data_IF_744114469483
#
_entry.id   IF_744114469483
#
_cell.length_a   1.000
_cell.length_b   1.000
_cell.length_c   1.000
_cell.angle_alpha   90.00
_cell.angle_beta   90.00
_cell.angle_gamma   90.00
#
_symmetry.space_group_name_H-M   'P 1'
#
loop_
_entity.id
_entity.type
_entity.pdbx_description
1 polymer ?
#
# COMPACT_ATOMS: atom_id res chain seq x y z
N UNK A 1 12.10 8.02 12.18
CA UNK A 1 12.28 9.49 12.48
C UNK A 1 11.82 10.56 11.37
N UNK A 2 10.92 11.74 12.29
CA UNK A 2 10.58 12.79 11.14
C UNK A 2 10.80 13.15 10.48
N UNK A 3 10.62 12.58 8.95
CA UNK A 3 11.35 12.96 7.50
C UNK A 3 11.43 11.74 7.03
N UNK A 4 11.71 10.36 7.55
CA UNK A 4 11.63 9.35 7.35
C UNK A 4 10.77 8.58 6.66
N UNK A 5 11.28 7.54 5.22
CA UNK A 5 10.18 6.66 4.82
C UNK A 5 10.09 5.37 5.54
N UNK A 6 9.18 4.78 5.36
CA UNK A 6 8.48 3.39 5.72
C UNK A 6 7.91 2.04 4.73
N UNK A 7 8.65 1.48 4.52
CA UNK A 7 7.81 0.60 3.51
C UNK A 7 6.94 -0.66 4.61
N UNK A 8 6.01 -0.67 5.07
CA UNK A 8 5.03 -1.41 5.28
C UNK A 8 4.17 -2.33 4.49
N UNK A 9 4.06 -3.97 5.38
CA UNK A 9 3.46 -4.60 4.79
C UNK A 9 3.50 -5.89 5.84
N UNK A 10 1.72 -6.86 4.98
CA UNK A 10 1.85 -7.55 6.50
C UNK A 10 0.70 -8.47 5.53
N UNK A 11 0.39 -9.71 5.79
CA UNK A 11 -0.49 -11.05 5.13
C UNK A 11 -1.30 -11.09 6.27
N UNK A 12 -2.37 -12.36 5.43
CA UNK A 12 -3.15 -13.18 6.03
C UNK A 12 -2.25 -14.42 6.73
N UNK A 13 -3.16 -15.22 7.93
CA UNK A 13 -2.55 -16.11 8.57
C UNK A 13 -3.03 -17.09 7.46
N UNK A 14 -2.01 -18.29 6.89
CA UNK A 14 -1.69 -19.05 6.16
C UNK A 14 -1.90 -19.05 5.11
N UNK A 15 -1.65 -17.64 4.57
CA UNK A 15 -1.22 -16.70 3.08
C UNK A 15 -2.89 -16.73 2.69
N UNK A 16 -4.09 -16.70 3.79
CA UNK A 16 -5.61 -16.68 3.49
C UNK A 16 -6.25 -15.58 3.09
N UNK A 17 -7.04 -15.26 2.23
CA UNK A 17 -7.42 -13.75 2.04
C UNK A 17 -7.59 -12.89 3.30
N UNK A 18 -7.62 -11.91 3.44
CA UNK A 18 -7.87 -10.50 4.66
C UNK A 18 -9.08 -10.02 3.55
N UNK A 19 -9.02 -9.68 2.61
CA UNK A 19 -9.72 -9.34 1.74
C UNK A 19 -10.89 -9.95 0.80
N UNK A 20 -12.03 -10.37 1.42
CA UNK A 20 -13.04 -11.29 0.46
C UNK A 20 -14.00 -10.45 -0.10
N UNK A 21 -14.54 -9.22 0.02
CA UNK A 21 -15.63 -8.59 -1.23
C UNK A 21 -15.07 -6.99 -1.04
N UNK A 22 -15.73 -6.31 -1.79
CA UNK A 22 -15.08 -4.80 -2.14
C UNK A 22 -15.36 -4.13 -0.62
N UNK A 23 -16.23 -4.62 0.20
CA UNK A 23 -16.63 -3.99 1.36
C UNK A 23 -15.40 -3.84 2.20
N UNK A 24 -14.83 -5.19 2.29
CA UNK A 24 -13.27 -5.50 3.31
C UNK A 24 -12.03 -4.44 2.67
N UNK A 25 -12.12 -4.50 1.11
CA UNK A 25 -11.17 -3.61 0.82
C UNK A 25 -11.10 -1.82 0.97
N UNK A 26 -12.94 -1.56 0.94
CA UNK A 26 -13.13 -0.45 0.96
C UNK A 26 -13.05 0.12 2.64
N UNK A 27 -12.88 -0.90 3.31
CA UNK A 27 -12.94 -0.56 4.69
C UNK A 27 -11.29 -0.06 5.17
N UNK A 28 -10.56 -0.86 4.42
CA UNK A 28 -9.22 -1.00 4.66
C UNK A 28 -8.28 0.23 4.60
N UNK A 29 -9.37 0.86 3.08
CA UNK A 29 -8.77 2.11 2.30
C UNK A 29 -9.27 3.42 3.15
N UNK A 30 -10.51 3.13 3.88
CA UNK A 30 -11.03 4.19 4.61
C UNK A 30 -10.32 4.14 5.70
N UNK A 31 -9.80 3.33 6.62
CA UNK A 31 -9.25 3.10 7.59
C UNK A 31 -7.79 3.91 7.43
N UNK A 32 -7.09 4.06 6.36
CA UNK A 32 -6.04 4.32 5.76
C UNK A 32 -6.48 6.03 6.03
N UNK A 33 -7.20 6.82 5.89
CA UNK A 33 -7.99 7.82 5.97
C UNK A 33 -7.88 7.87 7.26
N UNK A 34 -9.26 7.51 7.50
CA UNK A 34 -10.02 8.04 9.38
C UNK A 34 -9.21 7.76 10.38
N UNK A 35 -8.19 7.03 10.33
CA UNK A 35 -6.69 6.86 11.68
C UNK A 35 -5.72 7.62 11.47
N UNK A 36 -5.18 8.39 10.85
CA UNK A 36 -4.42 8.99 10.64
C UNK A 36 -4.63 10.26 11.32
N UNK A 37 -4.84 10.58 12.18
CA UNK A 37 -5.09 11.92 12.52
C UNK A 37 -4.35 11.80 14.09
N UNK A 38 -3.74 13.10 14.78
CA UNK A 38 -3.38 13.42 16.18
C UNK A 38 -4.55 13.09 17.03
N UNK A 39 -4.21 12.29 18.49
CA UNK A 39 -5.06 12.04 18.79
C UNK A 39 -6.38 10.88 18.61
N UNK A 40 -7.42 10.52 18.63
CA UNK A 40 -8.58 10.03 17.88
C UNK A 40 -8.82 9.51 16.64
N UNK A 41 -9.22 8.76 16.58
CA UNK A 41 -9.47 8.30 15.41
C UNK A 41 -11.04 9.13 14.84
N UNK A 42 -11.19 9.13 13.76
CA UNK A 42 -12.15 10.19 13.23
C UNK A 42 -13.31 8.54 13.45
N UNK A 43 -14.94 9.03 13.85
CA UNK A 43 -15.80 8.17 14.31
C UNK A 43 -16.09 8.20 12.31
N UNK A 44 -16.67 6.37 12.16
CA UNK A 44 -17.22 6.06 11.57
C UNK A 44 -18.85 6.43 11.82
N UNK A 45 -19.15 7.50 10.62
CA UNK A 45 -20.62 7.45 10.73
C UNK A 45 -21.58 6.77 9.44
N UNK A 46 -22.08 5.89 9.89
CA UNK A 46 -23.46 5.09 8.75
C UNK A 46 -23.54 5.42 7.60
N UNK A 47 -23.92 7.03 7.91
CA UNK A 47 -24.18 7.46 6.27
C UNK A 47 -23.40 8.35 5.88
N UNK A 48 -22.02 8.28 6.14
CA UNK A 48 -20.89 8.40 5.42
C UNK A 48 -20.26 7.02 4.82
N UNK A 49 -20.84 7.33 3.46
CA UNK A 49 -19.73 6.84 2.39
C UNK A 49 -18.68 7.09 1.55
N UNK A 50 -18.29 7.78 1.83
CA UNK A 50 -17.42 8.49 0.66
C UNK A 50 -16.20 9.35 2.01
N UNK A 51 -14.64 9.13 1.71
CA UNK A 51 -13.70 10.01 2.17
C UNK A 51 -13.95 11.31 2.27
N UNK A 52 -14.65 11.55 1.17
CA UNK A 52 -15.03 13.05 1.34
C UNK A 52 -15.97 13.53 2.42
N UNK A 53 -16.61 12.48 3.00
CA UNK A 53 -18.03 12.85 4.30
C UNK A 53 -16.85 12.97 5.21
N UNK A 54 -15.41 12.84 5.51
CA UNK A 54 -14.61 12.77 6.94
C UNK A 54 -14.28 14.66 6.64
N UNK A 55 -13.50 15.19 8.01
CA UNK A 55 -12.81 16.04 7.90
C UNK A 55 -11.66 15.82 8.03
N UNK A 56 -11.48 17.02 7.34
CA UNK A 56 -9.60 16.88 7.35
C UNK A 56 -8.94 16.20 8.38
N UNK A 57 -7.49 15.82 8.21
CA UNK A 57 -7.08 15.32 9.24
C UNK A 57 -5.62 16.23 9.73
N UNK A 58 -5.30 16.17 11.18
CA UNK A 58 -4.10 16.31 11.74
C UNK A 58 -3.05 14.91 11.56
N UNK A 59 -2.85 14.86 9.85
CA UNK A 59 -2.18 13.83 10.11
C UNK A 59 -0.94 13.08 10.97
N UNK A 60 -0.80 12.38 11.07
CA UNK A 60 0.52 11.43 11.87
C UNK A 60 1.44 10.67 10.96
N UNK A 61 1.27 10.91 9.83
CA UNK A 61 1.67 10.00 8.66
C UNK A 61 1.36 10.86 7.02
N UNK A 62 2.27 11.03 6.03
CA UNK A 62 1.50 10.89 4.84
C UNK A 62 1.90 9.84 4.20
N UNK A 63 0.58 9.07 3.40
CA UNK A 63 0.68 8.12 2.99
C UNK A 63 0.78 8.43 1.42
N UNK A 64 2.23 7.86 1.23
CA UNK A 64 2.98 7.97 -0.15
C UNK A 64 1.82 7.41 -1.56
N UNK A 65 2.21 5.83 -1.35
CA UNK A 65 1.64 4.40 -2.30
C UNK A 65 1.12 3.96 -1.14
N UNK A 66 0.05 2.88 -1.43
CA UNK A 66 -0.72 2.07 -1.17
C UNK A 66 -0.97 1.06 -2.22
N UNK A 67 -1.62 -0.60 -2.21
CA UNK A 67 -1.34 -1.28 -2.87
C UNK A 67 -1.97 -2.35 -1.85
N UNK A 68 -3.32 -2.75 -2.36
CA UNK A 68 -3.87 -4.38 -1.40
C UNK A 68 -4.07 -5.48 -2.50
N UNK A 69 -3.30 -6.32 -1.75
CA UNK A 69 -3.89 -7.95 -2.90
C UNK A 69 -4.80 -8.64 -2.00
N UNK A 70 -5.29 -9.35 -2.37
CA UNK A 70 -6.25 -10.54 -1.46
C UNK A 70 -5.69 -10.83 -0.27
N UNK A 71 -4.93 -11.27 -0.10
CA UNK A 71 -4.18 -11.82 1.34
C UNK A 71 -2.96 -11.10 2.19
N UNK A 72 -2.33 -10.04 1.37
CA UNK A 72 -1.86 -8.78 1.88
C UNK A 72 -2.18 -7.49 1.28
N UNK A 73 -1.13 -6.56 2.23
CA UNK A 73 -1.26 -5.00 1.78
C UNK A 73 0.44 -4.68 2.03
N UNK A 74 0.72 -3.60 0.88
CA UNK A 74 1.90 -2.87 0.96
C UNK A 74 1.33 -1.44 0.81
N UNK A 75 2.39 -0.63 2.15
CA UNK A 75 2.40 0.89 2.31
C UNK A 75 3.29 1.47 2.32
N UNK A 76 3.32 2.67 1.30
CA UNK A 76 4.81 3.62 1.41
C UNK A 76 4.78 4.88 2.74
N UNK A 77 4.82 4.79 3.86
CA UNK A 77 4.65 5.95 4.61
C UNK A 77 5.65 6.98 4.62
N UNK A 78 5.39 8.31 5.35
CA UNK A 78 6.65 9.08 5.64
C UNK A 78 6.04 9.52 7.12
N UNK A 79 6.94 9.84 7.80
CA UNK A 79 7.15 10.07 9.31
C UNK A 79 6.20 11.86 9.20
N UNK A 80 5.48 11.94 9.94
CA UNK A 80 5.13 13.23 10.40
C UNK A 80 5.37 13.49 11.58
N UNK A 81 5.53 12.39 12.28
CA UNK A 81 5.00 12.76 13.81
C UNK A 81 6.50 11.72 14.64
N UNK A 82 6.99 12.10 15.42
CA UNK A 82 8.09 10.70 16.04
C UNK A 82 6.69 9.81 16.66
N UNK A 83 7.25 8.62 16.24
CA UNK A 83 6.42 7.51 16.24
C UNK A 83 5.37 7.14 15.70
N UNK A 84 5.20 8.07 14.59
CA UNK A 84 3.79 8.42 14.26
C UNK A 84 3.13 6.76 13.51
N UNK A 85 4.59 6.24 12.29
CA UNK A 85 4.16 5.20 11.35
C UNK A 85 4.19 4.37 12.66
N UNK A 86 4.30 3.97 13.45
CA UNK A 86 4.25 2.94 14.41
C UNK A 86 2.49 2.74 14.92
N UNK A 87 2.50 4.15 15.67
CA UNK A 87 1.28 4.36 15.73
C UNK A 87 -0.08 4.09 15.03
N UNK A 88 0.15 4.29 13.81
CA UNK A 88 -0.73 4.11 12.81
C UNK A 88 -1.16 3.31 12.31
N UNK A 89 0.35 2.05 11.96
CA UNK A 89 0.35 0.90 11.59
C UNK A 89 -0.29 -0.05 13.02
N UNK A 90 -0.30 -0.06 14.05
CA UNK A 90 -0.95 -0.08 15.41
C UNK A 90 -2.39 -0.53 15.02
N UNK A 91 -2.82 0.88 14.69
CA UNK A 91 -4.61 1.30 14.86
C UNK A 91 -5.04 0.93 13.60
N UNK A 92 -4.36 0.85 12.48
CA UNK A 92 -4.84 -0.01 11.33
C UNK A 92 -4.78 -1.03 11.29
N UNK A 93 -4.05 -1.97 12.07
CA UNK A 93 -3.95 -3.68 12.14
C UNK A 93 -5.08 -3.86 12.74
N UNK A 94 -5.21 -2.91 14.26
CA UNK A 94 -6.00 -3.29 15.52
C UNK A 94 -7.64 -3.28 14.94
N UNK A 95 -7.29 -1.66 14.16
CA UNK A 95 -9.02 -1.74 13.75
C UNK A 95 -9.31 -2.35 12.41
N UNK A 96 -8.59 -3.15 11.74
CA UNK A 96 -9.00 -3.99 10.44
C UNK A 96 -9.36 -5.34 11.33
N UNK A 97 -8.23 -6.21 11.82
CA UNK A 97 -8.71 -7.23 12.40
C UNK A 97 -9.94 -7.08 13.30
N UNK A 98 -10.62 -5.98 14.01
CA UNK A 98 -11.42 -6.45 14.41
C UNK A 98 -12.49 -6.13 13.40
N UNK A 99 -12.45 -5.14 12.14
CA UNK A 99 -14.20 -5.55 11.38
C UNK A 99 -14.11 -6.66 10.93
N UNK A 100 -13.10 -7.07 10.60
CA UNK A 100 -13.03 -8.82 9.84
C UNK A 100 -13.57 -9.91 10.70
N UNK A 101 -13.55 -10.00 12.66
CA UNK A 101 -13.80 -10.73 13.20
C UNK A 101 -15.23 -10.42 13.26
N UNK A 102 -15.37 -9.62 13.75
CA UNK A 102 -17.27 -8.96 13.96
C UNK A 102 -17.82 -9.35 12.08
N UNK A 103 -17.47 -9.38 11.44
CA UNK A 103 -17.76 -9.57 10.30
C UNK A 103 -18.28 -11.12 9.90
N UNK A 104 -17.12 -11.82 10.17
CA UNK A 104 -17.40 -13.05 10.37
C UNK A 104 -17.43 -13.92 11.58
N UNK A 105 -17.90 -13.29 12.72
CA UNK A 105 -18.73 -13.90 14.09
C UNK A 105 -17.28 -14.66 14.22
N UNK A 106 -15.93 -14.18 14.04
CA UNK A 106 -14.97 -15.29 14.71
C UNK A 106 -14.04 -14.33 15.58
N UNK A 107 -12.96 -14.77 15.94
CA UNK A 107 -12.15 -14.01 16.92
C UNK A 107 -11.08 -14.89 16.56
N UNK A 108 -9.83 -13.67 17.29
CA UNK A 108 -8.27 -14.52 16.55
C UNK A 108 -7.29 -13.12 15.80
N UNK A 109 -6.39 -14.05 15.03
CA UNK A 109 -6.03 -13.30 14.48
C UNK A 109 -5.93 -13.24 12.94
N UNK A 110 -6.39 -12.25 12.72
CA UNK A 110 -6.24 -11.76 11.20
C UNK A 110 -5.15 -12.19 10.35
N UNK A 111 -3.82 -11.63 10.61
CA UNK A 111 -2.67 -11.62 10.28
C UNK A 111 -1.69 -12.67 10.58
N UNK A 112 -0.53 -12.94 10.03
CA UNK A 112 0.18 -14.23 10.65
C UNK A 112 1.38 -13.08 11.99
N UNK A 113 1.46 -12.32 11.82
CA UNK A 113 2.69 -11.93 12.68
C UNK A 113 2.17 -10.12 12.74
N UNK A 114 2.83 -9.28 13.90
CA UNK A 114 2.60 -7.89 13.66
C UNK A 114 3.24 -7.60 12.10
N UNK A 115 2.28 -6.24 11.76
CA UNK A 115 2.93 -5.68 10.14
C UNK A 115 4.81 -5.38 10.64
N UNK A 116 5.32 -5.91 9.30
CA UNK A 116 6.80 -5.91 9.23
C UNK A 116 6.61 -3.77 9.04
N UNK A 117 7.29 -3.11 9.61
CA UNK A 117 7.92 -1.77 9.27
C UNK A 117 9.58 -1.63 8.94
N UNK A 118 9.42 -1.43 7.84
CA UNK A 118 10.86 -1.24 7.34
C UNK A 118 11.02 -0.17 6.64
N UNK A 119 12.50 0.35 7.85
CA UNK A 119 12.97 1.60 7.97
C UNK A 119 13.85 2.01 6.20
N UNK A 120 13.66 2.68 5.52
CA UNK A 120 14.11 2.70 4.24
C UNK A 120 15.63 3.96 4.22
N UNK A 121 16.34 3.58 4.50
CA UNK A 121 17.95 3.79 4.73
C UNK A 121 18.92 3.94 3.81
N UNK A 122 19.00 2.82 3.02
CA UNK A 122 19.68 2.30 1.84
C UNK A 122 19.28 3.34 0.35
N UNK A 123 20.59 3.91 -0.49
CA UNK A 123 20.09 5.01 -1.40
C UNK A 123 19.71 4.12 -2.64
N UNK A 124 20.28 2.56 -3.02
CA UNK A 124 19.82 1.84 -4.27
C UNK A 124 18.14 1.41 -3.75
N UNK A 125 18.14 0.86 -2.32
CA UNK A 125 16.69 0.49 -2.59
C UNK A 125 15.59 1.54 -2.37
N UNK A 126 15.88 2.83 -1.76
CA UNK A 126 14.87 3.94 -1.58
C UNK A 126 14.45 3.85 -3.51
N UNK A 127 15.08 4.18 -4.49
CA UNK A 127 14.30 3.94 -5.40
C UNK A 127 13.61 3.05 -6.23
N UNK A 128 13.59 1.47 -5.36
CA UNK A 128 12.70 0.53 -6.31
C UNK A 128 11.94 0.50 -5.29
N UNK A 129 11.44 0.66 -3.84
CA UNK A 129 10.57 0.07 -3.34
C UNK A 129 9.01 0.60 -3.85
N UNK A 130 8.76 2.34 -4.53
CA UNK A 130 7.65 2.84 -4.86
C UNK A 130 7.45 1.68 -5.90
N UNK A 131 8.49 1.66 -6.72
CA UNK A 131 7.74 0.35 -8.24
C UNK A 131 7.69 -0.97 -7.72
N UNK A 132 8.09 -1.70 -6.60
CA UNK A 132 7.94 -2.57 -5.92
C UNK A 132 6.22 -2.68 -5.46
N UNK A 133 6.00 -2.02 -5.26
CA UNK A 133 4.74 -1.99 -4.59
C UNK A 133 3.67 -1.89 -5.50
N UNK A 134 3.54 -0.85 -6.78
CA UNK A 134 3.23 -0.94 -7.46
C UNK A 134 2.78 -2.25 -8.60
N UNK A 135 4.49 -2.57 -8.63
CA UNK A 135 4.54 -3.88 -9.94
C UNK A 135 4.06 -5.14 -8.91
N UNK A 136 3.75 -5.34 -7.48
CA UNK A 136 3.23 -6.62 -6.88
C UNK A 136 1.64 -7.01 -7.34
N UNK A 137 1.09 -5.72 -8.01
CA UNK A 137 -0.23 -6.55 -9.14
C UNK A 137 0.13 -7.11 -10.19
N UNK A 138 1.10 -7.45 -10.37
CA UNK A 138 1.44 -8.68 -11.65
C UNK A 138 0.57 -9.56 -10.67
N UNK A 139 1.28 -10.06 -9.68
CA UNK A 139 0.87 -11.13 -9.03
C UNK A 139 -0.88 -11.73 -9.04
N UNK A 140 -1.39 -10.55 -9.45
CA UNK A 140 -2.81 -10.83 -9.63
C UNK A 140 -3.20 -11.30 -11.22
N UNK A 141 -2.49 -10.89 -12.13
CA UNK A 141 -2.75 -10.97 -13.64
C UNK A 141 -1.92 -12.24 -13.95
N UNK A 142 -0.46 -12.72 -13.56
CA UNK A 142 0.21 -13.30 -14.16
C UNK A 142 0.35 -14.69 -12.97
N UNK A 143 0.63 -15.86 -13.44
CA UNK A 143 0.86 -17.13 -12.60
C UNK A 143 2.60 -16.59 -11.89
N UNK A 144 2.86 -17.08 -11.02
CA UNK A 144 3.85 -16.84 -9.69
C UNK A 144 5.23 -17.94 -10.66
N UNK A 145 4.43 -18.45 -11.34
CA UNK A 145 5.84 -19.04 -12.26
C UNK A 145 6.97 -18.76 -12.87
N UNK A 146 8.09 -18.69 -12.64
CA UNK A 146 9.19 -18.12 -13.61
C UNK A 146 9.53 -19.05 -14.59
N UNK A 147 10.18 -18.53 -15.81
CA UNK A 147 10.03 -16.44 -16.35
C UNK A 147 8.83 -16.43 -16.48
N UNK A 148 8.19 -15.66 -16.07
CA UNK A 148 6.92 -14.76 -16.14
C UNK A 148 6.90 -13.70 -17.94
N UNK A 149 5.82 -14.72 -18.81
CA UNK A 149 6.01 -13.69 -19.76
C UNK A 149 4.85 -12.48 -19.34
N UNK A 150 5.55 -11.23 -19.28
CA UNK A 150 5.11 -10.28 -18.73
C UNK A 150 4.51 -9.14 -20.41
N UNK A 151 2.93 -9.07 -20.35
CA UNK A 151 2.46 -7.55 -21.58
C UNK A 151 2.17 -6.97 -20.46
N UNK A 152 3.15 -5.66 -20.83
CA UNK A 152 3.58 -4.24 -20.29
C UNK A 152 1.89 -3.39 -20.92
N UNK A 153 1.61 -3.37 -21.66
CA UNK A 153 0.81 -2.76 -22.05
C UNK A 153 -1.01 -3.74 -21.32
N UNK A 154 -1.02 -4.43 -21.54
CA UNK A 154 -2.13 -5.18 -20.62
C UNK A 154 -1.79 -4.79 -18.81
N UNK A 155 -0.32 -5.39 -18.66
CA UNK A 155 -0.26 -4.59 -17.23
C UNK A 155 -0.29 -2.98 -16.63
N UNK A 156 0.23 -2.35 -17.34
CA UNK A 156 -0.03 -1.17 -17.32
C UNK A 156 -1.67 -0.64 -17.42
N UNK A 157 -2.56 -1.10 -18.39
CA UNK A 157 -4.13 -1.17 -18.47
C UNK A 157 -5.12 -1.90 -17.24
N UNK A 158 -4.30 -2.87 -16.86
CA UNK A 158 -4.66 -3.32 -15.03
C UNK A 158 -4.34 -2.42 -14.36
N UNK A 159 -3.37 -1.79 -14.40
CA UNK A 159 -3.10 -0.95 -12.75
C UNK A 159 -4.14 0.45 -12.85
N UNK A 160 -4.15 0.72 -14.24
CA UNK A 160 -4.70 2.09 -13.88
C UNK A 160 -5.96 1.70 -13.79
N UNK A 161 -6.50 0.47 -13.71
CA UNK A 161 -8.16 0.33 -13.54
C UNK A 161 -8.45 -0.39 -12.18
N UNK A 162 -7.56 -0.71 -11.44
CA UNK A 162 -7.37 -1.43 -10.49
C UNK A 162 -7.74 -0.57 -9.32
N UNK A 163 -8.96 -1.08 -8.62
CA UNK A 163 -9.37 0.39 -7.26
C UNK A 163 -8.88 0.45 -6.47
N UNK A 164 -8.08 -0.87 -5.75
CA UNK A 164 -7.53 -0.88 -4.45
C UNK A 164 -5.72 -0.93 -4.41
N UNK A 165 -5.39 0.50 -5.49
CA UNK A 165 -4.05 0.64 -5.47
C UNK A 165 -4.14 2.46 -5.50
N UNK A 166 -3.26 2.48 -4.53
CA UNK A 166 -2.89 3.88 -5.47
C UNK A 166 -1.98 4.32 -6.71
N UNK A 167 -1.52 3.43 -7.71
CA UNK A 167 -1.78 3.39 -9.18
C UNK A 167 -2.15 4.34 -9.86
N UNK A 168 -3.65 3.79 -9.64
CA UNK A 168 -4.71 4.66 -9.94
C UNK A 168 -4.71 5.85 -9.99
N UNK A 169 -4.37 6.30 -8.59
CA UNK A 169 -4.46 8.16 -8.00
C UNK A 169 -3.65 8.67 -9.20
N UNK A 170 -2.25 7.77 -9.49
CA UNK A 170 -1.12 8.64 -9.74
C UNK A 170 -1.22 8.24 -11.40
N UNK A 171 -1.71 7.63 -12.15
CA UNK A 171 -1.68 7.48 -13.29
C UNK A 171 -3.14 7.00 -14.07
N UNK A 172 -4.47 6.90 -13.49
CA UNK A 172 -5.80 6.23 -13.89
C UNK A 172 -5.91 7.99 -14.48
N UNK A 173 -7.73 7.51 -15.47
CA UNK A 173 -8.11 8.50 -16.39
C UNK A 173 -8.92 9.65 -15.59
N UNK A 174 -8.96 9.49 -14.38
CA UNK A 174 -10.26 9.80 -13.40
C UNK A 174 -9.98 9.96 -12.01
N UNK A 175 -10.69 11.22 -11.75
CA UNK A 175 -10.09 11.46 -10.11
C UNK A 175 -10.64 10.18 -9.47
N UNK A 176 -9.41 9.71 -8.47
CA UNK A 176 -10.01 8.50 -7.95
C UNK A 176 -10.46 9.24 -6.27
N UNK A 177 -11.60 8.27 -6.00
CA UNK A 177 -12.10 8.56 -4.58
C UNK A 177 -11.50 8.23 -3.40
N UNK A 178 -10.23 7.99 -3.64
CA UNK A 178 -8.84 8.29 -2.73
C UNK A 178 -8.01 8.59 -2.73
N UNK A 179 -8.32 10.16 -3.58
CA UNK A 179 -7.05 10.66 -3.81
C UNK A 179 -6.39 11.81 -2.87
N UNK A 180 -7.46 11.77 -1.62
CA UNK A 180 -7.39 12.50 -0.49
C UNK A 180 -5.95 11.94 0.31
N UNK A 181 -6.00 10.34 0.67
CA UNK A 181 -5.32 9.82 1.06
C UNK A 181 -4.04 9.85 1.23
N UNK A 182 -3.07 9.76 -0.61
CA UNK A 182 -2.05 9.99 -0.98
C UNK A 182 -1.57 11.78 -0.95
N UNK A 183 -0.48 11.49 -0.74
CA UNK A 183 0.72 13.01 -0.88
C UNK A 183 1.41 12.37 -2.19
N UNK A 184 0.75 13.08 -3.10
CA UNK A 184 1.61 13.33 -4.60
C UNK A 184 2.69 13.65 -4.49
N UNK A 185 2.70 15.38 -4.29
CA UNK A 185 3.34 16.32 -4.28
C UNK A 185 4.82 16.14 -3.31
N UNK A 186 4.52 15.39 -2.31
CA UNK A 186 5.72 15.00 -1.05
C UNK A 186 6.37 13.94 -2.03
N UNK A 187 5.65 12.94 -2.64
CA UNK A 187 6.44 11.77 -2.89
C UNK A 187 6.93 11.76 -4.47
N UNK A 188 6.59 13.10 -5.00
CA UNK A 188 7.85 13.83 -6.40
C UNK A 188 8.58 14.41 -6.17
N UNK A 189 8.66 14.99 -4.83
CA UNK A 189 10.09 15.98 -3.75
C UNK A 189 10.56 14.68 -3.75
N UNK A 190 10.26 14.10 -2.76
CA UNK A 190 11.00 12.76 -2.31
C UNK A 190 11.73 12.19 -2.61
N UNK A 191 10.89 11.78 -3.68
CA UNK A 191 11.96 11.14 -4.74
C UNK A 191 12.34 11.48 -6.09
N UNK A 192 12.75 13.00 -5.82
CA UNK A 192 13.06 13.43 -7.08
C UNK A 192 13.06 13.26 -8.35
N UNK A 193 10.79 12.99 -8.72
CA UNK A 193 10.82 12.74 -9.78
C UNK A 193 9.51 13.15 -10.05
N UNK A 194 8.97 12.95 -11.05
CA UNK A 194 7.49 13.27 -11.74
C UNK A 194 6.68 12.26 -11.99
N UNK A 195 5.47 12.62 -12.81
CA UNK A 195 4.62 11.05 -13.66
C UNK A 195 5.50 10.73 -14.39
N UNK A 196 6.09 12.05 -15.25
CA UNK A 196 6.70 11.14 -16.62
C UNK A 196 7.77 10.04 -16.27
N UNK A 197 8.80 10.56 -15.82
CA UNK A 197 9.97 10.12 -15.32
C UNK A 197 9.51 9.20 -14.65
N UNK A 198 9.04 8.95 -13.51
CA UNK A 198 8.15 7.08 -12.60
C UNK A 198 7.69 6.54 -13.14
N UNK A 199 6.78 6.80 -14.54
CA UNK A 199 6.33 5.89 -15.20
C UNK A 199 7.01 5.52 -16.37
N UNK A 200 8.02 6.28 -17.21
CA UNK A 200 9.28 5.93 -17.78
C UNK A 200 9.93 4.63 -17.25
N UNK A 201 10.70 4.96 -16.03
CA UNK A 201 11.29 3.82 -15.36
C UNK A 201 10.42 2.45 -15.10
N UNK A 202 9.09 2.83 -14.84
CA UNK A 202 8.15 1.52 -14.10
C UNK A 202 7.83 0.92 -15.73
N UNK A 203 8.22 1.37 -16.55
CA UNK A 203 8.12 0.85 -17.87
C UNK A 203 9.17 0.43 -18.31
N UNK A 204 10.37 0.74 -18.14
CA UNK A 204 11.55 0.60 -18.17
C UNK A 204 12.17 -1.09 -17.19
N UNK A 205 11.64 -0.90 -16.42
CA UNK A 205 11.51 -2.60 -15.62
C UNK A 205 10.81 -3.49 -15.69
N UNK A 206 9.82 -3.36 -16.34
CA UNK A 206 8.86 -4.02 -17.06
C UNK A 206 9.65 -4.92 -18.65
N UNK A 207 10.27 -3.87 -19.04
CA UNK A 207 11.01 -4.07 -20.56
C UNK A 207 11.92 -5.35 -20.22
N UNK A 208 13.03 -4.76 -19.15
CA UNK A 208 14.28 -5.43 -18.59
C UNK A 208 14.24 -6.72 -18.24
N UNK A 209 12.67 -7.02 -17.62
CA UNK A 209 12.23 -8.23 -17.02
C UNK A 209 13.20 -8.05 -15.42
N UNK A 210 13.29 -7.31 -15.22
CA UNK A 210 14.05 -7.41 -13.95
C UNK A 210 13.11 -7.00 -12.52
N UNK A 211 12.15 -7.33 -13.21
CA UNK A 211 11.13 -7.36 -11.60
C UNK A 211 10.73 -8.57 -10.62
N UNK A 212 11.13 -9.98 -11.37
CA UNK A 212 11.80 -10.91 -10.76
C UNK A 212 13.25 -10.86 -10.01
N UNK A 213 14.20 -10.21 -10.33
CA UNK A 213 15.31 -10.08 -9.67
C UNK A 213 15.34 -8.95 -8.68
N UNK A 214 14.56 -8.02 -8.92
CA UNK A 214 14.49 -7.04 -8.02
C UNK A 214 14.01 -7.58 -7.12
N UNK A 215 12.67 -8.31 -6.76
CA UNK A 215 11.88 -9.02 -6.01
C UNK A 215 12.76 -9.94 -5.05
N UNK A 216 13.51 -10.42 -5.67
CA UNK A 216 14.22 -11.79 -5.05
C UNK A 216 15.60 -11.17 -4.34
N UNK A 217 16.12 -9.86 -4.92
CA UNK A 217 17.24 -8.74 -3.98
C UNK A 217 16.29 -8.06 -3.07
N UNK A 218 15.12 -7.57 -3.18
CA UNK A 218 14.67 -7.04 -1.60
C UNK A 218 14.23 -7.92 -0.56
N UNK A 219 13.50 -9.30 -1.10
CA UNK A 219 13.44 -10.67 -0.47
C UNK A 219 14.55 -10.51 0.52
N UNK A 220 15.85 -11.07 -0.21
CA UNK A 220 16.72 -11.51 0.34
C UNK A 220 17.44 -10.90 1.41
N UNK A 221 17.10 -9.51 1.63
CA UNK A 221 17.34 -7.86 2.34
C UNK A 221 16.43 -7.89 3.44
N UNK A 222 15.48 -8.95 3.24
CA UNK A 222 14.29 -8.40 4.38
C UNK A 222 13.38 -7.49 4.44
N UNK A 223 13.42 -6.65 2.93
CA UNK A 223 12.69 -5.14 2.74
C UNK A 223 11.34 -5.67 2.28
N UNK A 224 11.13 -6.50 1.58
CA UNK A 224 9.47 -6.83 1.17
C UNK A 224 8.92 -8.39 1.54
N UNK A 225 9.79 -9.21 1.88
CA UNK A 225 9.26 -10.38 2.31
C UNK A 225 8.31 -10.71 3.55
N UNK A 226 7.33 -11.33 2.95
CA UNK A 226 6.10 -11.38 3.83
C UNK A 226 6.11 -13.00 4.53
N UNK A 227 7.15 -13.59 4.21
CA UNK A 227 7.77 -14.70 5.02
C UNK A 227 8.25 -14.71 6.09
N UNK A 228 7.70 -14.48 6.96
CA UNK A 228 9.15 -15.40 8.40
C UNK A 228 8.97 -16.89 7.58
#
# INVERSE_FOLDING_TARGET
MIGDIYHICNRGIRKEKIFDSESDYFRFVLNLYRLNNKGESLRINPNRKSIDDFPEQDKIVEVLKWTLLPNHYHLLLYEKVDGGVLDFVKRLGNSYTKYINIKREASGYLFQNSARIIHITSNRHFLYIPLYIDLNLLDLIYSKSKPRKINIKKSLTFFKNYKWSSFRDYFGNRVSPFAKIINKDLFYEYFDTNTKDYHKELCGFLKAGEYEELKDELVKEKLVNLAG
#
